data_IF_771356729797
#
_entry.id   IF_771356729797
#
_cell.length_a   1.000
_cell.length_b   1.000
_cell.length_c   1.000
_cell.angle_alpha   90.00
_cell.angle_beta   90.00
_cell.angle_gamma   90.00
#
_symmetry.space_group_name_H-M   'P 1'
#
loop_
_entity.id
_entity.type
_entity.pdbx_description
1 polymer ?
#
# COMPACT_ATOMS: atom_id res chain seq x y z
N UNK A 1 -23.09 18.91 -31.85
CA UNK A 1 -23.34 17.15 -31.20
C UNK A 1 -21.83 17.57 -30.53
N UNK A 2 -21.86 16.57 -29.43
CA UNK A 2 -20.47 16.61 -28.16
C UNK A 2 -20.34 14.87 -28.37
N UNK A 3 -19.13 15.11 -28.44
CA UNK A 3 -17.99 13.50 -28.42
C UNK A 3 -18.26 13.56 -26.97
N UNK A 4 -19.29 12.51 -26.77
CA UNK A 4 -18.61 12.05 -25.46
C UNK A 4 -17.43 11.57 -25.05
N UNK A 5 -16.91 12.03 -23.81
CA UNK A 5 -15.51 11.71 -23.26
C UNK A 5 -15.57 10.00 -23.64
N UNK A 6 -14.44 9.40 -24.08
CA UNK A 6 -13.55 8.30 -24.37
C UNK A 6 -13.19 7.97 -22.52
N UNK A 7 -13.37 6.87 -22.62
CA UNK A 7 -12.85 6.72 -21.43
C UNK A 7 -11.23 5.97 -21.55
N UNK A 8 -10.02 7.08 -21.00
CA UNK A 8 -9.04 7.20 -21.16
C UNK A 8 -8.30 5.69 -22.02
N UNK A 9 -7.81 5.67 -22.94
CA UNK A 9 -7.21 4.75 -23.52
C UNK A 9 -6.30 3.74 -22.74
N UNK A 10 -6.32 3.08 -22.47
CA UNK A 10 -5.54 2.10 -21.27
C UNK A 10 -4.24 2.30 -22.51
N UNK A 11 -3.05 2.95 -21.74
CA UNK A 11 -1.69 3.21 -22.56
C UNK A 11 -0.91 1.71 -22.93
N UNK A 12 -0.47 1.69 -24.23
CA UNK A 12 -0.01 0.26 -24.80
C UNK A 12 1.17 0.53 -23.73
N UNK A 13 1.85 -1.26 -23.93
CA UNK A 13 3.03 -1.95 -23.21
C UNK A 13 4.38 -1.04 -23.38
N UNK A 14 4.20 -0.37 -24.86
CA UNK A 14 5.30 0.43 -25.36
C UNK A 14 5.19 1.93 -24.52
N UNK A 15 3.93 2.63 -23.78
CA UNK A 15 4.07 3.61 -23.25
C UNK A 15 4.80 4.01 -21.74
N UNK A 16 4.83 2.48 -21.32
CA UNK A 16 5.43 2.55 -20.26
C UNK A 16 7.18 2.72 -19.80
N UNK A 17 7.83 2.81 -18.67
CA UNK A 17 9.08 3.03 -18.53
C UNK A 17 9.93 1.37 -19.13
N UNK A 18 11.13 1.65 -19.86
CA UNK A 18 12.04 0.11 -20.05
C UNK A 18 12.74 -0.48 -18.99
N UNK A 19 12.16 0.61 -17.80
CA UNK A 19 13.28 0.57 -16.61
C UNK A 19 12.00 -0.10 -15.43
N UNK A 20 12.68 -0.63 -14.30
CA UNK A 20 11.80 -0.78 -13.63
C UNK A 20 11.92 0.03 -12.48
N UNK A 21 10.87 0.63 -11.76
CA UNK A 21 11.35 1.27 -10.82
C UNK A 21 11.11 -0.12 -9.07
N UNK A 22 12.09 0.72 -8.05
CA UNK A 22 12.24 0.22 -6.94
C UNK A 22 11.53 0.95 -6.27
N UNK A 23 10.53 0.45 -5.06
CA UNK A 23 9.51 1.48 -4.05
C UNK A 23 10.02 0.29 -2.89
N UNK A 24 10.73 0.99 -1.72
CA UNK A 24 11.01 0.63 -0.60
C UNK A 24 9.55 1.48 0.44
N UNK A 25 8.80 0.54 1.04
CA UNK A 25 7.62 0.87 1.84
C UNK A 25 8.03 0.63 3.30
N UNK A 26 7.92 1.30 4.22
CA UNK A 26 8.01 1.24 5.73
C UNK A 26 6.57 1.15 6.38
N UNK A 27 6.60 0.12 7.42
CA UNK A 27 5.13 0.05 7.99
C UNK A 27 5.83 0.43 9.86
N UNK A 28 4.62 1.01 10.11
CA UNK A 28 4.25 0.87 11.37
C UNK A 28 3.11 0.75 12.31
N UNK A 29 2.73 -0.50 12.82
CA UNK A 29 1.57 -1.03 13.07
C UNK A 29 0.37 -0.95 11.78
N UNK A 30 0.76 -1.17 11.09
CA UNK A 30 -0.28 -1.77 9.58
C UNK A 30 -0.31 -0.03 9.40
N UNK A 31 0.35 1.15 9.71
CA UNK A 31 0.35 2.06 8.70
C UNK A 31 1.42 2.73 7.85
N UNK A 32 1.49 2.25 6.82
CA UNK A 32 2.81 2.88 6.01
C UNK A 32 3.45 4.16 6.77
N UNK A 33 4.51 4.40 6.76
CA UNK A 33 5.19 5.68 7.63
C UNK A 33 5.86 6.45 6.47
N UNK A 34 6.75 5.78 5.55
CA UNK A 34 8.21 6.00 4.36
C UNK A 34 8.25 5.20 3.43
N UNK A 35 8.11 6.40 2.47
CA UNK A 35 9.09 5.37 0.89
C UNK A 35 10.22 5.85 0.87
N UNK A 36 10.86 4.92 0.85
CA UNK A 36 12.69 5.15 -0.16
C UNK A 36 12.99 5.73 1.06
N UNK A 37 13.38 4.83 2.70
CA UNK A 37 13.78 5.70 3.54
C UNK A 37 13.38 7.28 4.54
N UNK A 38 12.31 7.96 3.23
CA UNK A 38 12.32 9.31 3.26
C UNK A 38 10.53 9.12 3.77
N UNK A 39 10.23 9.48 5.76
CA UNK A 39 9.26 9.79 6.40
C UNK A 39 8.64 10.75 5.86
N UNK A 40 7.12 10.44 5.58
CA UNK A 40 5.92 11.52 4.85
C UNK A 40 4.73 11.16 5.45
N UNK A 41 3.69 12.36 5.85
CA UNK A 41 2.61 12.13 5.91
C UNK A 41 1.57 11.25 5.17
N UNK A 42 0.80 10.35 5.55
CA UNK A 42 -0.14 9.64 4.69
C UNK A 42 -0.52 9.69 3.18
N UNK A 43 -0.97 11.25 3.64
CA UNK A 43 -1.11 11.52 2.25
C UNK A 43 -0.50 12.17 0.98
N UNK A 44 0.65 12.42 1.74
CA UNK A 44 1.88 12.63 0.73
C UNK A 44 2.57 11.45 -0.17
N UNK A 45 2.63 10.18 0.70
CA UNK A 45 2.83 8.87 0.86
C UNK A 45 2.05 8.15 -0.10
N UNK A 46 0.91 8.21 0.05
CA UNK A 46 0.03 8.06 -0.97
C UNK A 46 -0.29 8.59 -2.08
N UNK A 47 -0.30 9.36 -2.30
CA UNK A 47 0.06 10.68 -3.67
C UNK A 47 1.40 10.43 -4.65
N UNK A 48 2.72 10.03 -3.92
CA UNK A 48 3.67 10.02 -4.44
C UNK A 48 3.90 8.31 -4.70
N UNK A 49 3.19 7.36 -4.30
CA UNK A 49 3.19 6.23 -4.50
C UNK A 49 2.24 6.00 -6.13
N UNK A 50 1.06 6.59 -5.81
CA UNK A 50 0.01 6.99 -6.74
C UNK A 50 0.77 6.92 -8.32
N UNK A 51 1.86 8.18 -8.31
CA UNK A 51 2.50 8.58 -9.19
C UNK A 51 3.75 7.55 -9.86
N UNK A 52 3.77 7.00 -9.09
CA UNK A 52 4.97 5.90 -8.98
C UNK A 52 4.47 5.00 -9.61
N UNK A 53 3.57 4.43 -9.15
CA UNK A 53 2.51 2.94 -9.33
C UNK A 53 2.05 3.68 -11.17
N UNK A 54 1.25 4.30 -11.21
CA UNK A 54 0.65 5.01 -12.33
C UNK A 54 2.01 5.33 -13.51
N UNK A 55 2.66 5.21 -13.01
CA UNK A 55 3.99 5.83 -14.30
C UNK A 55 4.20 4.13 -14.63
N UNK A 56 4.59 3.03 -14.14
CA UNK A 56 4.68 1.49 -14.59
C UNK A 56 3.11 1.16 -14.68
N UNK A 57 2.36 1.76 -14.99
CA UNK A 57 0.79 0.72 -15.21
C UNK A 57 0.39 0.13 -13.97
N UNK A 58 1.22 -0.04 -12.68
CA UNK A 58 0.24 -0.83 -11.87
C UNK A 58 -1.19 -0.31 -11.01
N UNK A 59 -2.17 -1.21 -11.16
CA UNK A 59 -3.43 -0.67 -10.56
C UNK A 59 -4.40 -0.30 -11.31
N UNK A 60 -4.41 -1.02 -12.93
CA UNK A 60 -5.31 -1.03 -13.72
C UNK A 60 -6.54 -2.12 -13.80
N UNK A 61 -7.42 -1.87 -12.95
CA UNK A 61 -8.48 -3.18 -13.07
C UNK A 61 -10.14 -2.61 -13.66
N UNK A 62 -10.25 -3.16 -14.20
CA UNK A 62 -12.09 -3.10 -14.89
C UNK A 62 -12.22 -1.55 -15.03
N UNK A 63 -11.39 -0.52 -15.20
CA UNK A 63 -11.66 0.98 -15.95
C UNK A 63 -11.52 1.65 -14.53
N UNK A 64 -11.31 1.30 -13.18
CA UNK A 64 -10.89 1.74 -12.89
C UNK A 64 -9.28 1.64 -12.30
N UNK A 65 -8.08 3.00 -11.86
CA UNK A 65 -6.78 3.15 -11.53
C UNK A 65 -7.12 3.41 -10.09
N UNK A 66 -6.43 2.47 -9.37
CA UNK A 66 -5.97 2.11 -8.00
C UNK A 66 -4.34 1.85 -7.93
N UNK A 67 -3.42 2.79 -8.37
CA UNK A 67 -2.04 2.44 -8.28
C UNK A 67 -1.49 2.07 -7.10
N UNK A 68 -2.08 3.19 -6.53
CA UNK A 68 -1.48 3.57 -4.96
C UNK A 68 -1.73 2.17 -3.90
N UNK A 69 -3.12 2.08 -4.21
CA UNK A 69 -3.78 1.11 -3.11
C UNK A 69 -3.33 -0.36 -3.75
N UNK A 70 -3.14 -0.55 -4.81
CA UNK A 70 -2.73 -2.07 -5.70
C UNK A 70 -1.09 -2.23 -4.98
N UNK A 71 -0.24 -1.32 -5.02
CA UNK A 71 1.45 -1.34 -4.05
C UNK A 71 1.06 -1.42 -2.64
N UNK A 72 -0.03 -0.86 -1.73
CA UNK A 72 0.12 -0.76 -0.11
C UNK A 72 -0.32 -2.01 0.39
N UNK A 73 -1.50 -2.65 -0.83
CA UNK A 73 -2.18 -4.04 -0.56
C UNK A 73 -1.13 -4.78 -0.79
N UNK A 74 -0.20 -5.23 -1.26
CA UNK A 74 0.76 -6.15 -2.10
C UNK A 74 1.84 -6.01 -0.59
N UNK A 75 2.21 -4.90 -0.17
CA UNK A 75 3.04 -4.35 0.83
C UNK A 75 2.40 -4.93 1.96
N UNK A 76 1.64 -4.46 2.16
CA UNK A 76 1.03 -4.49 3.85
C UNK A 76 0.90 -6.42 4.24
N UNK A 77 0.29 -6.57 3.01
CA UNK A 77 0.26 -8.44 3.32
C UNK A 77 1.41 -9.21 3.31
N UNK A 78 2.58 -8.51 2.38
CA UNK A 78 3.91 -9.22 2.80
C UNK A 78 4.22 -8.73 3.90
N UNK A 79 3.81 -7.91 4.81
CA UNK A 79 4.63 -7.93 6.18
C UNK A 79 3.41 -8.14 7.07
N UNK A 80 2.76 -8.45 6.77
CA UNK A 80 1.41 -9.27 7.40
C UNK A 80 1.85 -10.60 7.88
N UNK A 81 2.76 -11.13 9.25
CA UNK A 81 3.31 -12.55 9.54
C UNK A 81 2.07 -13.67 9.83
N UNK A 82 0.55 -13.29 9.93
CA UNK A 82 0.04 -14.08 9.96
C UNK A 82 -1.29 -13.90 8.80
N UNK A 83 -1.99 -14.82 8.46
CA UNK A 83 -3.24 -14.55 7.25
C UNK A 83 -3.99 -13.81 7.55
N UNK A 84 -4.50 -12.30 7.17
CA UNK A 84 -5.69 -12.03 7.59
C UNK A 84 -6.88 -12.07 8.01
N UNK A 85 -7.42 -12.31 8.75
CA UNK A 85 -8.54 -12.84 8.90
C UNK A 85 -9.43 -12.99 8.07
N UNK A 86 -9.83 -13.13 7.28
CA UNK A 86 -10.95 -13.30 5.91
C UNK A 86 -11.79 -13.17 6.43
N UNK A 87 -12.30 -13.64 7.07
CA UNK A 87 -13.64 -13.17 7.95
C UNK A 87 -14.06 -12.02 8.33
N UNK A 88 -12.81 -11.93 9.41
CA UNK A 88 -12.91 -10.05 9.29
C UNK A 88 -12.94 -8.93 8.03
N UNK A 89 -12.19 -9.38 7.39
CA UNK A 89 -12.09 -8.27 6.06
C UNK A 89 -13.43 -8.48 5.51
N UNK A 90 -13.97 -9.84 5.22
CA UNK A 90 -15.37 -9.72 4.64
C UNK A 90 -16.50 -9.34 5.50
N UNK A 91 -16.57 -9.17 6.85
CA UNK A 91 -17.43 -8.33 7.55
C UNK A 91 -16.80 -7.31 7.31
N UNK A 92 -16.19 -6.91 7.44
CA UNK A 92 -15.58 -5.18 7.53
C UNK A 92 -16.11 -4.29 6.37
N UNK A 93 -15.98 -4.92 4.50
CA UNK A 93 -16.71 -4.69 3.61
C UNK A 93 -17.97 -4.82 3.88
N UNK A 94 -18.60 -6.02 4.42
CA UNK A 94 -20.38 -5.85 4.53
C UNK A 94 -20.93 -4.43 5.41
N UNK A 95 -19.79 -3.71 5.96
CA UNK A 95 -20.53 -3.05 6.78
C UNK A 95 -20.16 -1.72 6.19
N UNK A 96 -19.17 -1.32 5.03
CA UNK A 96 -18.88 -0.28 3.88
C UNK A 96 -20.13 -0.27 3.34
N UNK A 97 -20.29 -1.37 2.57
CA UNK A 97 -21.02 -1.54 1.46
C UNK A 97 -22.62 -1.48 1.67
N UNK A 98 -22.93 -1.98 2.59
CA UNK A 98 -24.48 -1.10 3.44
C UNK A 98 -24.39 -0.17 4.27
N UNK A 99 -23.51 1.07 4.00
CA UNK A 99 -23.43 2.69 4.49
C UNK A 99 -23.81 2.33 6.36
N UNK A 100 -23.37 1.55 6.89
CA UNK A 100 -22.99 1.09 8.17
C UNK A 100 -21.53 1.95 8.93
N UNK A 101 -21.41 3.04 8.42
CA UNK A 101 -20.04 3.46 8.91
C UNK A 101 -20.23 4.15 10.77
N UNK A 102 -21.13 4.34 11.00
CA UNK A 102 -21.25 5.38 12.10
C UNK A 102 -22.26 3.97 13.17
N UNK A 103 -21.77 3.21 12.93
CA UNK A 103 -22.61 1.58 13.87
C UNK A 103 -21.62 0.93 14.99
N UNK A 104 -21.42 0.90 16.16
CA UNK A 104 -20.63 0.13 16.80
C UNK A 104 -20.34 -1.68 16.89
N UNK A 105 -21.00 -1.66 15.51
CA UNK A 105 -20.53 -2.84 15.12
C UNK A 105 -19.36 -2.34 14.34
N UNK A 106 -19.13 -1.52 13.13
CA UNK A 106 -17.90 -1.10 13.06
C UNK A 106 -16.74 -0.80 13.86
N UNK A 107 -17.20 -0.27 14.79
CA UNK A 107 -16.19 0.14 16.03
C UNK A 107 -15.96 -1.36 16.63
N UNK A 108 -16.32 -2.26 16.78
CA UNK A 108 -16.04 -3.43 17.34
C UNK A 108 -15.30 -3.68 16.62
N UNK A 109 -15.32 -4.09 14.79
CA UNK A 109 -14.37 -4.31 13.87
C UNK A 109 -12.84 -3.83 13.95
N UNK A 110 -12.65 -2.06 13.61
CA UNK A 110 -11.87 -1.73 14.60
C UNK A 110 -10.96 -1.70 15.18
N UNK A 111 -11.78 -2.44 16.55
CA UNK A 111 -10.86 -2.87 17.51
C UNK A 111 -10.06 -3.79 17.25
N UNK A 112 -10.60 -4.73 16.66
CA UNK A 112 -10.04 -6.08 16.13
C UNK A 112 -9.56 -5.98 15.26
N UNK A 113 -9.32 -5.00 14.54
CA UNK A 113 -8.06 -4.51 13.15
C UNK A 113 -7.35 -3.90 13.59
N UNK A 114 -6.98 -3.32 15.22
CA UNK A 114 -5.77 -2.80 15.66
C UNK A 114 -5.38 -2.94 16.58
N UNK A 115 -5.92 -4.46 16.88
CA UNK A 115 -5.12 -5.57 17.46
C UNK A 115 -3.96 -6.58 16.50
N UNK A 116 -4.42 -6.90 15.74
CA UNK A 116 -4.45 -7.47 14.25
C UNK A 116 -2.63 -6.47 13.65
N UNK A 117 -3.30 -5.43 13.86
CA UNK A 117 -1.96 -4.47 13.00
C UNK A 117 -0.85 -3.97 14.10
N UNK A 118 -0.65 -4.13 15.38
CA UNK A 118 -0.05 -4.42 16.37
C UNK A 118 1.41 -4.99 16.05
N UNK A 119 1.30 -5.82 15.13
CA UNK A 119 2.59 -6.68 14.88
C UNK A 119 3.26 -6.13 13.15
N UNK A 120 2.59 -5.66 13.04
CA UNK A 120 2.50 -5.62 11.77
C UNK A 120 3.58 -4.37 10.98
N UNK A 121 4.76 -4.71 11.03
CA UNK A 121 6.27 -3.52 11.32
C UNK A 121 6.82 -4.02 10.64
N UNK A 122 7.56 -3.61 9.44
CA UNK A 122 8.69 -3.68 8.73
C UNK A 122 8.93 -3.02 6.92
N UNK A 123 9.61 -3.12 6.57
CA UNK A 123 10.27 -2.67 5.61
C UNK A 123 9.84 -3.97 4.12
N UNK A 124 9.11 -3.40 3.14
CA UNK A 124 9.20 -4.00 1.89
C UNK A 124 9.52 -3.39 0.55
N UNK A 125 10.22 -3.99 0.07
CA UNK A 125 10.94 -3.80 -1.54
C UNK A 125 9.71 -4.61 -2.77
N UNK A 126 9.30 -3.25 -3.38
CA UNK A 126 8.90 -3.73 -4.37
C UNK A 126 9.47 -2.95 -5.54
N UNK A 127 9.25 -3.91 -7.14
CA UNK A 127 9.45 -3.68 -8.03
C UNK A 127 8.17 -3.21 -8.70
N UNK A 128 7.97 -2.09 -9.21
CA UNK A 128 7.32 -2.07 -10.03
C UNK A 128 7.15 -1.77 -11.94
N UNK A 129 7.28 -2.65 -12.85
CA UNK A 129 6.79 -2.85 -14.35
C UNK A 129 5.97 -3.20 -14.87
N UNK A 130 5.69 -2.57 -16.12
CA UNK A 130 4.80 -2.73 -16.95
C UNK A 130 3.46 -3.43 -16.44
N UNK A 131 2.52 -3.18 -15.14
CA UNK A 131 1.50 -3.13 -14.64
C UNK A 131 1.58 -4.39 -13.92
N UNK A 132 3.24 -5.10 -13.51
CA UNK A 132 3.63 -5.86 -12.66
C UNK A 132 3.99 -5.14 -11.38
N UNK A 133 3.78 -5.49 -10.30
CA UNK A 133 4.24 -5.45 -8.70
C UNK A 133 4.69 -6.35 -8.23
N UNK A 134 6.02 -6.69 -7.74
CA UNK A 134 6.32 -7.28 -7.78
C UNK A 134 7.06 -7.29 -5.83
N UNK A 135 7.35 -8.26 -5.20
CA UNK A 135 7.81 -8.32 -4.18
C UNK A 135 8.97 -8.93 -3.95
N UNK A 136 10.34 -7.76 -3.73
CA UNK A 136 12.01 -8.19 -4.32
C UNK A 136 12.24 -9.09 -2.72
N UNK A 137 11.99 -8.01 -1.60
CA UNK A 137 12.40 -8.22 -0.32
C UNK A 137 11.41 -7.55 0.53
N UNK A 138 11.85 -9.10 2.02
CA UNK A 138 10.76 -8.68 3.39
C UNK A 138 11.56 -8.12 4.38
N UNK A 139 11.31 -7.08 4.79
CA UNK A 139 12.42 -7.43 6.31
C UNK A 139 11.12 -6.96 7.63
N UNK A 140 11.10 -8.04 8.51
CA UNK A 140 10.28 -8.09 9.67
C UNK A 140 10.91 -6.84 10.90
N UNK A 141 10.32 -6.04 11.29
CA UNK A 141 10.74 -5.78 12.90
C UNK A 141 10.41 -5.53 13.45
N UNK A 142 10.83 -6.99 14.41
CA UNK A 142 10.81 -7.56 15.59
C UNK A 142 10.49 -6.56 16.54
N UNK A 143 9.83 -6.87 17.50
CA UNK A 143 9.82 -6.04 18.54
C UNK A 143 10.77 -5.29 19.37
N UNK A 144 11.98 -5.95 19.39
CA UNK A 144 13.51 -5.04 19.54
C UNK A 144 13.54 -4.16 18.46
N UNK A 145 13.40 -4.27 16.83
CA UNK A 145 14.03 -3.35 16.26
C UNK A 145 13.22 -2.15 16.05
N UNK A 146 12.27 -1.71 16.59
CA UNK A 146 11.55 -0.52 16.69
C UNK A 146 12.24 0.96 17.05
N UNK A 147 13.49 0.72 17.12
CA UNK A 147 13.75 2.23 17.80
C UNK A 147 15.23 2.64 16.98
N UNK A 148 16.17 1.23 16.77
CA UNK A 148 17.26 1.69 16.50
C UNK A 148 17.72 1.32 14.96
N UNK A 149 17.12 1.20 14.07
CA UNK A 149 16.90 1.06 12.50
C UNK A 149 16.74 2.42 11.96
N UNK A 150 14.88 3.07 12.67
CA UNK A 150 14.94 4.63 12.24
C UNK A 150 15.91 5.14 12.27
N UNK A 151 16.93 5.12 13.42
CA UNK A 151 18.17 5.76 13.75
C UNK A 151 18.71 5.96 12.99
N UNK A 152 18.99 4.51 12.10
CA UNK A 152 20.31 4.25 11.25
C UNK A 152 19.69 4.69 9.89
N UNK A 153 18.72 5.01 9.40
CA UNK A 153 18.79 5.42 8.16
C UNK A 153 18.27 6.96 8.13
N UNK A 154 18.65 7.34 9.20
CA UNK A 154 18.69 8.95 9.45
C UNK A 154 20.08 9.65 9.93
N UNK A 155 21.12 8.64 9.77
CA UNK A 155 22.55 8.77 9.68
C UNK A 155 23.18 8.68 8.86
N UNK A 156 22.83 8.13 7.75
CA UNK A 156 23.08 7.60 6.56
C UNK A 156 22.90 9.11 5.28
N UNK A 157 21.85 9.99 5.92
CA UNK A 157 22.16 11.51 5.18
C UNK A 157 22.45 12.31 5.34
N UNK A 158 24.07 12.04 6.05
CA UNK A 158 24.76 13.46 6.27
C UNK A 158 26.11 13.44 5.75
#
# INVERSE_FOLDING_TARGET
>A
AGRADQPARSRSAAEYPSEPAFVELAFERGSPVAINAIPMPLLDLVGSLDIIAAAHGVGRCHGLETPAATVLSAAHGAVEAQAANEHLSRRYADVIESGDWFTSEREALDANVARAQERVSGIVRLKLFRGACEIVERRNLGLRGRRSELLASSRLSR
#
